data_IF_150430013972
#
_entry.id   IF_150430013972
#
_cell.length_a   1.000
_cell.length_b   1.000
_cell.length_c   1.000
_cell.angle_alpha   90.00
_cell.angle_beta   90.00
_cell.angle_gamma   90.00
#
_symmetry.space_group_name_H-M   'P 1'
#
loop_
_entity.id
_entity.type
_entity.pdbx_description
1 polymer ?
#
# COMPACT_ATOMS: atom_id res chain seq x y z
N UNK A 1 1.47 -1.50 11.61
CA UNK A 1 1.74 -2.31 12.96
C UNK A 1 3.17 -3.47 12.64
N UNK A 2 3.47 -3.85 13.90
CA UNK A 2 4.87 -4.92 13.85
C UNK A 2 3.81 -6.55 13.93
N UNK A 3 3.94 -6.77 12.54
CA UNK A 3 3.46 -8.39 12.80
C UNK A 3 4.31 -9.09 14.04
N UNK A 4 3.61 -10.49 14.27
CA UNK A 4 4.61 -11.35 15.11
C UNK A 4 5.60 -11.75 14.81
N UNK A 5 6.62 -12.02 15.91
CA UNK A 5 7.75 -12.14 16.06
C UNK A 5 8.27 -13.88 15.73
N UNK A 6 9.17 -14.09 15.64
CA UNK A 6 9.04 -16.02 14.91
C UNK A 6 8.66 -16.47 14.10
N UNK A 7 8.53 -17.56 14.01
CA UNK A 7 7.91 -18.53 12.88
C UNK A 7 6.37 -19.31 13.72
N UNK A 8 5.60 -19.82 12.81
CA UNK A 8 4.33 -19.76 13.36
C UNK A 8 4.04 -21.09 12.74
N UNK A 9 3.08 -21.90 13.03
CA UNK A 9 2.68 -23.21 12.69
C UNK A 9 1.54 -22.53 11.11
N UNK A 10 0.95 -23.59 9.93
CA UNK A 10 0.40 -23.13 9.07
C UNK A 10 -1.07 -23.06 9.51
N UNK A 11 -1.58 -22.65 9.71
CA UNK A 11 -3.12 -22.46 9.89
C UNK A 11 -2.77 -21.80 11.36
N UNK A 12 -2.05 -21.73 11.61
CA UNK A 12 -2.07 -20.64 13.14
C UNK A 12 -2.54 -19.11 12.67
N UNK A 13 -3.35 -18.26 13.93
CA UNK A 13 -4.37 -17.32 13.41
C UNK A 13 -2.45 -16.18 13.90
N UNK A 14 -1.79 -16.10 14.08
CA UNK A 14 -0.90 -15.62 14.12
C UNK A 14 -0.08 -15.48 12.81
N UNK A 15 -0.22 -16.64 12.30
CA UNK A 15 0.86 -16.58 11.09
C UNK A 15 -0.24 -16.05 9.51
N UNK A 16 -1.78 -16.43 10.01
CA UNK A 16 -2.68 -15.89 9.28
C UNK A 16 -2.49 -14.20 8.94
N UNK A 17 -3.09 -14.01 10.53
CA UNK A 17 -2.56 -12.17 10.75
C UNK A 17 -1.95 -11.61 10.02
N UNK A 18 -0.16 -12.43 10.24
CA UNK A 18 1.20 -11.41 9.37
C UNK A 18 0.65 -12.02 7.93
N UNK A 19 0.14 -12.98 7.20
CA UNK A 19 -0.40 -13.19 5.76
C UNK A 19 -0.96 -11.71 5.39
N UNK A 20 -1.73 -11.58 5.74
CA UNK A 20 -3.37 -10.68 6.10
C UNK A 20 -2.33 -9.04 6.17
N UNK A 21 -2.03 -8.88 7.19
CA UNK A 21 -0.84 -7.71 7.21
C UNK A 21 0.01 -7.63 6.05
N UNK A 22 0.69 -8.22 5.76
CA UNK A 22 1.94 -8.27 4.47
C UNK A 22 0.92 -8.09 2.71
N UNK A 23 -0.22 -8.50 3.59
CA UNK A 23 -1.20 -8.52 2.16
C UNK A 23 -2.09 -7.19 1.62
N UNK A 24 -2.10 -6.73 2.69
CA UNK A 24 -2.93 -5.08 2.87
C UNK A 24 -1.64 -3.97 2.79
N UNK A 25 -0.60 -4.68 3.44
CA UNK A 25 0.45 -3.46 3.20
C UNK A 25 1.11 -3.33 1.26
N UNK A 26 1.06 -4.47 0.62
CA UNK A 26 1.29 -4.25 -0.57
C UNK A 26 0.46 -3.85 -1.06
N UNK A 27 -0.93 -3.66 -0.81
CA UNK A 27 -1.68 -3.14 -1.64
C UNK A 27 -1.53 -1.68 -1.62
N UNK A 28 -1.59 -1.13 -0.35
CA UNK A 28 -1.48 0.16 0.54
C UNK A 28 -0.01 0.71 -0.49
N UNK A 29 0.80 0.33 -0.71
CA UNK A 29 2.09 0.53 -1.08
C UNK A 29 2.15 0.90 -2.93
N UNK A 30 1.26 -0.13 -3.19
CA UNK A 30 1.09 0.13 -4.63
C UNK A 30 0.14 0.79 -5.01
N UNK A 31 -1.03 0.76 -4.21
CA UNK A 31 -1.95 2.40 -4.87
C UNK A 31 -1.01 3.55 -4.41
N UNK A 32 -0.64 3.76 -3.26
CA UNK A 32 0.54 5.14 -2.98
C UNK A 32 1.88 5.20 -4.17
N UNK A 33 2.56 4.13 -4.48
CA UNK A 33 3.02 4.18 -5.87
C UNK A 33 2.95 4.78 -7.13
N UNK A 34 1.19 4.02 -7.57
CA UNK A 34 1.12 5.09 -8.65
C UNK A 34 0.59 5.89 -8.82
N UNK A 35 -0.19 6.33 -7.21
CA UNK A 35 -0.34 7.93 -7.26
C UNK A 35 1.05 8.86 -7.38
N UNK A 36 1.98 8.42 -6.85
CA UNK A 36 2.80 8.94 -6.61
C UNK A 36 3.71 9.31 -8.15
N UNK A 37 4.02 8.15 -9.25
CA UNK A 37 4.18 8.41 -10.43
C UNK A 37 3.19 9.60 -11.47
N UNK A 38 1.96 9.33 -10.57
CA UNK A 38 1.27 10.00 -11.75
C UNK A 38 0.81 11.64 -11.10
N UNK A 39 1.50 12.18 -9.46
CA UNK A 39 0.90 13.00 -9.30
C UNK A 39 2.57 13.34 -8.11
N UNK A 40 2.84 14.76 -9.11
CA UNK A 40 4.07 14.57 -8.19
C UNK A 40 4.10 15.49 -6.58
N UNK A 41 2.87 15.93 -6.26
CA UNK A 41 2.82 16.00 -4.98
C UNK A 41 2.87 15.27 -3.84
N UNK A 42 2.59 13.65 -4.42
CA UNK A 42 3.10 12.81 -3.34
C UNK A 42 5.12 12.58 -3.51
N UNK A 43 5.21 13.47 -4.23
CA UNK A 43 6.89 12.95 -4.62
C UNK A 43 7.41 13.49 -3.44
N UNK A 44 6.80 14.45 -2.35
CA UNK A 44 7.58 15.60 -1.13
C UNK A 44 6.58 14.97 0.10
N UNK A 45 6.87 15.24 0.74
CA UNK A 45 6.23 15.47 2.07
C UNK A 45 5.18 16.98 1.73
N UNK A 46 4.09 16.75 2.25
CA UNK A 46 3.19 17.89 1.73
C UNK A 46 2.89 18.26 3.19
N UNK A 47 3.54 20.10 2.84
CA UNK A 47 4.26 20.89 4.32
C UNK A 47 2.42 21.64 3.94
N UNK A 48 1.22 20.89 4.77
CA UNK A 48 0.46 21.44 4.80
C UNK A 48 -0.32 20.83 6.07
N UNK A 49 -1.34 21.36 6.57
CA UNK A 49 -2.44 20.40 7.60
C UNK A 49 -2.35 19.63 6.58
N UNK A 50 -2.86 18.01 7.85
CA UNK A 50 -3.89 17.07 7.71
C UNK A 50 -4.99 16.99 7.00
N UNK A 51 -5.75 18.19 7.27
CA UNK A 51 -7.22 18.20 6.56
C UNK A 51 -6.66 18.92 5.46
N UNK A 52 -6.07 19.61 5.20
CA UNK A 52 -5.79 20.11 3.42
C UNK A 52 -5.37 19.28 2.89
N UNK A 53 -3.87 18.14 3.31
CA UNK A 53 -3.24 16.92 2.47
C UNK A 53 -4.46 15.69 2.06
N UNK A 54 -5.18 15.31 2.75
CA UNK A 54 -6.62 14.84 3.00
C UNK A 54 -7.57 15.01 1.88
N UNK A 55 -7.60 16.12 1.55
CA UNK A 55 -8.64 17.28 0.70
C UNK A 55 -7.41 17.06 -0.84
N UNK A 56 -6.41 17.10 -1.08
CA UNK A 56 -5.76 17.44 -1.97
C UNK A 56 -5.81 15.20 -2.27
N UNK A 57 -5.10 14.71 -1.37
CA UNK A 57 -5.15 13.59 -1.52
C UNK A 57 -6.74 12.65 -2.28
N UNK A 58 -7.63 13.01 -1.67
CA UNK A 58 -9.29 12.79 -2.53
C UNK A 58 -9.31 13.23 -3.56
N UNK A 59 -8.79 14.42 -4.14
CA UNK A 59 -9.43 14.88 -5.25
C UNK A 59 -8.01 14.12 -6.31
N UNK A 60 -6.64 14.15 -5.78
CA UNK A 60 -6.33 13.43 -6.68
C UNK A 60 -6.87 11.90 -6.77
N UNK A 61 -7.11 11.22 -6.15
CA UNK A 61 -7.93 10.17 -6.51
C UNK A 61 -9.02 9.58 -7.01
N UNK A 62 -9.97 11.40 -6.88
CA UNK A 62 -11.11 11.32 -7.82
C UNK A 62 -10.38 11.71 -9.11
N UNK A 63 -9.49 12.65 -9.23
CA UNK A 63 -9.01 12.45 -11.05
C UNK A 63 -8.62 11.15 -11.47
N UNK A 64 -7.86 10.43 -10.80
CA UNK A 64 -7.97 9.28 -11.41
C UNK A 64 -8.39 7.97 -11.85
N UNK A 65 -9.46 8.39 -10.81
CA UNK A 65 -10.71 7.20 -11.38
C UNK A 65 -11.22 7.64 -12.63
N UNK A 66 -11.15 9.44 -12.67
CA UNK A 66 -11.90 9.51 -13.61
C UNK A 66 -10.86 9.51 -14.87
N UNK A 67 -9.81 9.86 -14.93
CA UNK A 67 -9.04 9.68 -16.16
C UNK A 67 -9.05 8.47 -16.74
N UNK A 68 -9.12 7.00 -15.52
CA UNK A 68 -8.80 5.98 -15.86
C UNK A 68 -10.37 5.09 -16.84
N UNK A 69 -11.53 5.32 -16.06
CA UNK A 69 -13.09 5.57 -16.59
C UNK A 69 -13.58 5.99 -17.88
N UNK A 70 -12.54 7.15 -18.67
CA UNK A 70 -12.71 7.67 -20.15
C UNK A 70 -12.04 6.94 -20.96
N UNK A 71 -12.70 6.28 -21.91
CA UNK A 71 -12.48 5.65 -22.65
C UNK A 71 -11.09 6.27 -23.76
N UNK A 72 -11.11 7.47 -23.91
CA UNK A 72 -10.36 8.65 -24.61
C UNK A 72 -8.94 8.41 -24.01
N UNK A 73 -8.92 8.70 -22.46
CA UNK A 73 -7.97 8.92 -21.71
C UNK A 73 -7.44 7.80 -20.70
N UNK A 74 -7.88 6.70 -21.11
CA UNK A 74 -7.40 5.47 -19.91
C UNK A 74 -6.04 5.24 -20.63
N UNK A 75 -6.25 4.67 -21.98
CA UNK A 75 -5.09 4.32 -22.39
C UNK A 75 -3.60 5.35 -22.46
N UNK A 76 -3.67 7.00 -22.15
CA UNK A 76 -2.89 7.57 -22.13
C UNK A 76 -2.62 7.42 -20.88
N UNK A 77 -3.30 8.11 -20.08
CA UNK A 77 -3.10 7.92 -18.62
C UNK A 77 -2.70 6.52 -17.70
N UNK A 78 -3.43 5.24 -17.76
CA UNK A 78 -2.61 4.27 -17.54
C UNK A 78 -2.46 3.51 -18.77
N UNK A 79 -0.69 3.54 -19.73
CA UNK A 79 -0.60 2.76 -20.64
C UNK A 79 -0.73 1.20 -20.14
N UNK A 80 -0.88 0.23 -21.32
CA UNK A 80 -0.59 -0.93 -21.25
C UNK A 80 0.87 -1.27 -20.78
N UNK A 81 0.75 -2.02 -19.18
CA UNK A 81 1.98 -2.75 -18.55
C UNK A 81 2.16 -1.78 -17.68
N UNK A 82 1.58 -0.46 -17.82
CA UNK A 82 1.69 0.40 -16.72
C UNK A 82 0.84 0.01 -14.92
N UNK A 83 0.25 -0.54 -14.84
CA UNK A 83 -0.29 -1.20 -13.13
C UNK A 83 -0.03 -2.57 -13.46
N UNK A 84 0.51 -2.97 -12.33
CA UNK A 84 1.00 -5.11 -11.72
C UNK A 84 -0.02 -5.84 -12.82
N UNK A 85 0.29 -6.47 -12.87
CA UNK A 85 -0.41 -7.43 -13.72
C UNK A 85 -0.34 -9.08 -12.67
N UNK A 86 -1.76 -9.36 -11.94
CA UNK A 86 -1.87 -10.51 -11.26
C UNK A 86 -2.38 -11.79 -11.61
N UNK A 87 -1.98 -12.86 -10.96
CA UNK A 87 -2.50 -13.95 -11.45
C UNK A 87 -3.96 -14.38 -10.52
N UNK A 88 -5.14 -15.18 -10.98
CA UNK A 88 -5.94 -15.60 -9.93
C UNK A 88 -5.69 -15.79 -8.86
N UNK A 89 -4.53 -16.48 -8.20
CA UNK A 89 -4.03 -16.56 -6.97
C UNK A 89 -3.72 -15.40 -6.24
N UNK A 90 -3.89 -14.19 -6.71
CA UNK A 90 -3.17 -13.00 -6.60
C UNK A 90 -1.36 -12.56 -6.25
N UNK A 91 -1.35 -13.83 -7.32
CA UNK A 91 0.42 -13.34 -7.50
C UNK A 91 0.84 -12.70 -8.52
N UNK A 92 1.62 -12.17 -8.09
CA UNK A 92 2.34 -10.65 -9.30
C UNK A 92 3.18 -11.83 -10.55
N UNK A 93 2.06 -11.53 -11.41
CA UNK A 93 2.93 -11.90 -12.72
C UNK A 93 4.05 -10.94 -13.35
N UNK A 94 3.26 -9.97 -13.36
CA UNK A 94 4.12 -8.62 -14.02
C UNK A 94 4.05 -7.16 -13.33
N UNK A 95 5.31 -7.11 -13.13
CA UNK A 95 5.38 -5.63 -12.21
C UNK A 95 5.05 -4.86 -13.38
N UNK A 96 4.20 -3.42 -12.88
CA UNK A 96 4.02 -2.05 -13.82
C UNK A 96 4.87 -1.36 -13.35
N UNK A 97 4.95 -0.74 -14.80
CA UNK A 97 6.09 0.56 -15.36
C UNK A 97 6.39 1.23 -14.54
N UNK A 98 5.00 1.89 -13.44
CA UNK A 98 4.58 2.66 -12.25
C UNK A 98 6.22 2.67 -11.27
N UNK A 99 6.54 1.59 -11.12
CA UNK A 99 7.62 1.24 -10.19
C UNK A 99 8.75 1.89 -10.82
N UNK A 100 9.03 1.99 -12.12
CA UNK A 100 10.76 2.95 -12.26
C UNK A 100 10.62 3.85 -11.87
N UNK A 101 9.27 4.57 -12.03
CA UNK A 101 8.97 6.12 -11.55
C UNK A 101 9.68 6.79 -10.53
N UNK A 102 9.36 5.81 -9.64
CA UNK A 102 10.12 5.91 -7.81
C UNK A 102 11.68 6.05 -8.16
N UNK A 103 11.96 7.90 -8.21
CA UNK A 103 13.07 8.29 -8.01
C UNK A 103 13.51 8.21 -6.72
N UNK A 104 15.16 8.66 -6.47
CA UNK A 104 15.44 8.15 -5.50
C UNK A 104 15.32 9.94 -3.98
N UNK A 105 14.42 10.43 -4.64
CA UNK A 105 13.88 11.89 -4.20
C UNK A 105 12.42 11.59 -3.77
N UNK A 106 11.59 10.41 -3.52
CA UNK A 106 10.40 10.06 -3.30
C UNK A 106 10.59 10.30 -1.79
N UNK A 107 9.11 10.80 -1.33
CA UNK A 107 8.69 10.61 0.19
C UNK A 107 8.30 9.48 0.67
N UNK A 108 7.83 8.37 -0.29
CA UNK A 108 7.25 6.76 -0.28
C UNK A 108 8.52 6.30 -0.12
N UNK A 109 9.18 5.29 1.06
CA UNK A 109 10.45 5.17 1.33
C UNK A 109 9.81 3.65 1.65
N UNK A 110 10.85 2.50 1.54
CA UNK A 110 10.82 1.43 2.12
C UNK A 110 11.04 1.62 3.28
N UNK A 111 9.91 1.17 4.71
CA UNK A 111 10.59 1.29 5.79
C UNK A 111 11.49 0.44 6.05
N UNK A 112 12.51 1.09 6.91
CA UNK A 112 13.69 0.48 7.46
C UNK A 112 12.95 -0.71 8.35
N UNK A 113 13.64 -1.78 8.36
CA UNK A 113 13.57 -2.97 9.83
C UNK A 113 14.94 -2.19 10.83
N UNK A 114 13.72 -1.53 11.81
CA UNK A 114 14.62 -1.35 12.86
C UNK A 114 14.40 -2.43 13.82
N UNK A 115 15.14 -3.45 14.48
CA UNK A 115 14.98 -4.12 15.48
C UNK A 115 14.58 -3.48 16.78
N UNK A 116 13.16 -3.22 17.46
CA UNK A 116 12.86 -3.14 18.50
C UNK A 116 11.52 -3.67 19.01
N UNK A 117 11.28 -3.95 20.42
CA UNK A 117 10.55 -4.85 20.71
C UNK A 117 9.31 -3.35 20.97
N UNK A 118 8.00 -4.07 20.47
CA UNK A 118 6.89 -3.32 20.71
C UNK A 118 6.61 -3.16 21.98
N UNK A 119 5.76 -1.90 22.65
CA UNK A 119 5.54 -1.24 23.20
C UNK A 119 3.99 -2.52 23.75
N UNK A 120 3.46 -2.80 24.99
CA UNK A 120 2.35 -3.06 25.33
C UNK A 120 1.40 -3.27 24.36
N UNK A 121 0.95 -1.31 24.37
CA UNK A 121 -0.44 -1.32 24.18
C UNK A 121 -0.33 -1.95 22.60
N UNK A 122 0.84 -1.49 21.78
CA UNK A 122 1.11 -2.30 20.04
C UNK A 122 0.90 -3.54 20.15
N UNK A 123 0.94 -4.33 21.19
CA UNK A 123 0.79 -5.71 21.20
C UNK A 123 -0.16 -5.83 21.59
N UNK A 124 -1.17 -5.67 22.20
CA UNK A 124 -2.78 -5.47 22.90
C UNK A 124 -3.44 -4.94 21.48
N UNK A 125 -3.36 -4.45 20.60
CA UNK A 125 -4.04 -4.24 19.76
C UNK A 125 -3.50 -4.88 18.31
N UNK A 126 -2.58 -5.33 18.19
CA UNK A 126 -2.71 -6.48 17.22
C UNK A 126 -2.98 -7.80 17.85
N UNK A 127 -3.16 -7.98 19.47
CA UNK A 127 -4.18 -9.15 19.38
C UNK A 127 -4.95 -9.03 19.29
N UNK A 128 -5.81 -7.87 19.26
CA UNK A 128 -7.41 -7.16 19.16
C UNK A 128 -7.52 -7.61 17.51
N UNK A 129 -6.83 -7.23 16.93
CA UNK A 129 -6.85 -7.29 15.05
C UNK A 129 -7.10 -8.94 14.77
N UNK A 130 -6.10 -9.46 15.23
CA UNK A 130 -5.94 -11.33 15.60
C UNK A 130 -7.14 -11.58 15.41
N UNK A 131 -7.62 -11.24 16.81
CA UNK A 131 -8.70 -12.20 17.35
C UNK A 131 -10.06 -11.28 16.42
N UNK A 132 -10.29 -10.60 15.89
CA UNK A 132 -11.17 -9.99 15.16
C UNK A 132 -11.01 -10.51 13.44
N UNK A 133 -9.94 -10.46 12.96
CA UNK A 133 -9.51 -11.02 11.69
C UNK A 133 -9.66 -12.59 11.58
N UNK A 134 -9.49 -13.83 12.96
CA UNK A 134 -9.86 -14.44 12.77
C UNK A 134 -11.54 -15.17 12.88
N UNK A 135 -11.88 -14.44 13.72
CA UNK A 135 -13.45 -14.46 13.49
C UNK A 135 -14.46 -13.86 12.53
N UNK A 136 -13.72 -13.81 11.54
CA UNK A 136 -14.38 -13.08 10.13
C UNK A 136 -13.97 -14.41 9.15
#
# INVERSE_FOLDING_TARGET
MKSYPGHHNIGSEKREFNKRLSSTRVVVENTFGMMTARFRVFRKPIPLQPEIATLITMTCILLHNFLRRSSTSSCIYTPPGFIDIYDDDSVLIQPGSWRKEQEKTCAIRNLRNVARRSPKDATEIRNEFTKYLSNV
#
